data_IF_758803518128
#
_entry.id   IF_758803518128
#
_cell.length_a   1.000
_cell.length_b   1.000
_cell.length_c   1.000
_cell.angle_alpha   90.00
_cell.angle_beta   90.00
_cell.angle_gamma   90.00
#
_symmetry.space_group_name_H-M   'P 1'
#
loop_
_entity.id
_entity.type
_entity.pdbx_description
1 polymer ?
#
# COMPACT_ATOMS: atom_id res chain seq x y z
N UNK A 1 -2.01 -12.30 14.42
CA UNK A 1 -2.86 -12.83 13.38
C UNK A 1 -3.42 -11.91 12.72
N UNK A 2 -3.38 -12.33 11.09
CA UNK A 2 -3.41 -11.40 9.94
C UNK A 2 -4.69 -11.11 9.62
N UNK A 3 -5.25 -10.20 8.89
CA UNK A 3 -6.24 -9.47 8.70
C UNK A 3 -5.68 -8.86 7.74
N UNK A 4 -6.93 -8.51 6.25
CA UNK A 4 -6.37 -7.98 5.27
C UNK A 4 -6.79 -6.32 6.14
N UNK A 5 -5.63 -5.74 5.33
CA UNK A 5 -5.58 -3.87 5.59
C UNK A 5 -5.96 -2.79 4.78
N UNK A 6 -5.79 -3.53 3.17
CA UNK A 6 -5.94 -2.73 1.82
C UNK A 6 -5.64 -3.85 0.49
N UNK A 7 -5.60 -3.36 -0.63
CA UNK A 7 -6.01 -3.89 -1.89
C UNK A 7 -4.77 -2.44 -2.28
N UNK A 8 -3.84 -2.95 -3.04
CA UNK A 8 -2.77 -1.91 -4.11
C UNK A 8 -3.13 -2.25 -5.58
N UNK A 9 -3.43 -0.88 -6.27
CA UNK A 9 -3.57 -0.84 -7.73
C UNK A 9 -2.35 -0.01 -7.83
N UNK A 10 -1.18 -0.58 -8.46
CA UNK A 10 0.02 0.19 -9.12
C UNK A 10 0.10 0.80 -10.08
N UNK A 11 0.02 1.60 -10.66
CA UNK A 11 0.31 2.88 -11.97
C UNK A 11 1.73 3.49 -11.97
N UNK A 12 1.70 3.74 -13.30
CA UNK A 12 2.94 4.52 -14.09
C UNK A 12 3.42 5.80 -13.11
N UNK A 13 2.02 6.43 -13.43
CA UNK A 13 1.36 7.97 -13.11
C UNK A 13 0.60 7.56 -12.00
N UNK A 14 0.68 8.67 -10.51
CA UNK A 14 -0.96 8.77 -10.03
C UNK A 14 -2.12 8.86 -10.55
N UNK A 15 -2.06 10.24 -11.53
CA UNK A 15 -2.92 10.38 -12.29
C UNK A 15 -3.74 9.48 -13.14
N UNK A 16 -2.99 8.50 -14.03
CA UNK A 16 -3.15 7.59 -14.80
C UNK A 16 -4.03 6.52 -13.59
N UNK A 17 -3.86 6.43 -12.97
CA UNK A 17 -4.32 4.96 -11.84
C UNK A 17 -5.20 5.93 -11.38
N UNK A 18 -5.65 7.33 -10.93
CA UNK A 18 -6.76 7.68 -10.46
C UNK A 18 -7.84 7.81 -11.39
N UNK A 19 -7.45 7.96 -12.69
CA UNK A 19 -8.14 8.21 -13.72
C UNK A 19 -9.33 6.95 -13.95
N UNK A 20 -8.19 5.96 -14.28
CA UNK A 20 -8.28 4.63 -14.46
C UNK A 20 -9.41 3.53 -13.71
N UNK A 21 -9.06 4.38 -12.00
CA UNK A 21 -9.77 3.59 -11.01
C UNK A 21 -11.30 4.41 -11.04
N UNK A 22 -11.42 5.77 -10.70
CA UNK A 22 -12.69 6.65 -10.85
C UNK A 22 -13.94 6.37 -11.63
N UNK A 23 -12.76 5.72 -13.23
CA UNK A 23 -13.80 5.48 -14.41
C UNK A 23 -14.18 4.05 -14.20
N UNK A 24 -13.67 3.25 -13.54
CA UNK A 24 -14.08 1.54 -13.57
C UNK A 24 -15.05 1.85 -12.26
N UNK A 25 -15.39 2.82 -11.47
CA UNK A 25 -16.15 2.34 -10.03
C UNK A 25 -17.18 3.63 -9.61
N UNK A 26 -16.95 4.66 -10.66
CA UNK A 26 -18.08 5.76 -11.12
C UNK A 26 -18.18 6.81 -9.74
N UNK A 27 -17.04 6.82 -8.41
CA UNK A 27 -16.63 7.27 -7.56
C UNK A 27 -15.46 7.86 -7.45
N UNK A 28 -15.32 9.23 -6.75
CA UNK A 28 -13.48 9.77 -6.26
C UNK A 28 -13.27 9.04 -5.19
N UNK A 29 -11.57 9.32 -6.12
CA UNK A 29 -10.56 8.73 -4.59
C UNK A 29 -10.59 10.24 -3.97
N UNK A 30 -9.85 9.87 -2.86
CA UNK A 30 -9.80 10.83 -1.30
C UNK A 30 -8.31 10.47 -0.77
N UNK A 31 -8.16 11.51 0.30
CA UNK A 31 -7.49 11.38 1.00
C UNK A 31 -5.69 11.13 -0.07
N UNK A 32 -4.86 9.69 0.55
CA UNK A 32 -3.80 10.23 0.28
C UNK A 32 -2.36 10.69 0.77
N UNK A 33 -1.44 10.47 0.08
CA UNK A 33 -0.31 11.64 0.19
C UNK A 33 1.38 10.91 -0.19
N UNK A 34 2.65 11.59 0.24
CA UNK A 34 3.84 11.38 -0.23
C UNK A 34 4.40 10.30 0.99
N UNK A 35 5.00 9.42 0.72
CA UNK A 35 5.64 8.16 1.29
C UNK A 35 7.26 8.74 1.21
N UNK A 36 7.66 9.33 1.99
CA UNK A 36 9.26 9.80 1.70
C UNK A 36 9.99 8.54 1.50
N UNK A 37 10.02 8.03 2.71
CA UNK A 37 10.89 6.69 2.63
C UNK A 37 10.94 6.04 1.30
N UNK A 38 10.13 5.97 0.60
CA UNK A 38 9.85 5.33 -0.91
C UNK A 38 9.75 6.15 -2.24
N UNK A 39 9.31 7.41 -1.96
CA UNK A 39 9.37 7.98 -2.59
C UNK A 39 8.17 7.59 -3.49
N UNK A 40 7.10 7.57 -3.22
CA UNK A 40 5.66 7.13 -3.51
C UNK A 40 4.74 8.46 -3.22
N UNK A 41 3.80 8.32 -3.85
CA UNK A 41 2.52 8.70 -3.18
C UNK A 41 1.12 7.99 -3.68
N UNK A 42 -0.16 8.64 -3.09
CA UNK A 42 -1.37 7.18 -3.35
C UNK A 42 -2.33 8.42 -3.25
N UNK A 43 -3.69 7.61 -3.87
CA UNK A 43 -5.03 8.24 -3.33
C UNK A 43 -5.61 7.04 -3.22
N UNK A 44 -6.33 7.50 -2.03
CA UNK A 44 -7.61 5.71 -1.56
C UNK A 44 -8.41 5.69 -1.63
N UNK A 45 -9.26 4.94 -1.78
CA UNK A 45 -10.98 5.18 -1.70
C UNK A 45 -11.25 4.04 -0.61
N UNK A 46 -12.80 4.06 0.09
CA UNK A 46 -13.15 3.52 0.97
C UNK A 46 -13.57 2.15 0.73
N UNK A 47 -13.19 0.82 1.13
CA UNK A 47 -14.11 -0.23 1.01
C UNK A 47 -14.92 -0.79 2.27
N UNK A 48 -14.99 0.46 3.04
CA UNK A 48 -15.74 0.09 4.57
C UNK A 48 -15.33 0.58 5.70
N UNK A 49 -15.62 0.07 6.82
CA UNK A 49 -14.81 0.87 8.18
C UNK A 49 -13.26 0.69 8.08
N UNK A 50 -12.64 -0.54 8.14
CA UNK A 50 -11.38 -0.75 8.50
C UNK A 50 -10.85 -1.50 6.68
N UNK A 51 -11.11 -1.10 5.83
CA UNK A 51 -10.88 -1.68 4.17
C UNK A 51 -10.30 -0.39 3.71
N UNK A 52 -9.63 -0.84 2.75
CA UNK A 52 -9.66 0.85 1.65
C UNK A 52 -8.70 -0.11 0.43
N UNK A 53 -8.88 0.56 -0.92
CA UNK A 53 -7.92 0.63 -2.20
C UNK A 53 -7.24 1.59 -2.02
N UNK A 54 -5.79 1.31 -2.51
CA UNK A 54 -4.83 2.11 -2.59
C UNK A 54 -4.29 2.08 -4.25
N UNK A 55 -4.51 3.49 -4.23
CA UNK A 55 -4.05 3.83 -5.94
C UNK A 55 -2.23 4.07 -5.62
N UNK A 56 -1.59 3.77 -5.78
CA UNK A 56 0.19 3.88 -5.60
C UNK A 56 0.96 4.00 -6.87
N UNK A 57 1.94 4.77 -7.08
CA UNK A 57 2.91 5.36 -8.22
C UNK A 57 4.15 5.75 -7.07
N UNK A 58 5.25 5.16 -8.04
CA UNK A 58 6.81 6.40 -7.76
C UNK A 58 5.99 7.86 -7.99
N UNK A 59 6.53 8.81 -6.96
CA UNK A 59 6.66 9.79 -7.00
C UNK A 59 7.91 10.42 -7.77
N UNK A 60 8.09 10.96 -9.12
CA UNK A 60 9.12 11.65 -9.61
C UNK A 60 9.63 12.68 -9.24
N UNK A 61 8.81 13.63 -8.50
CA UNK A 61 9.54 14.85 -7.94
C UNK A 61 9.91 14.45 -6.71
N UNK A 62 10.13 13.39 -6.02
CA UNK A 62 10.87 13.03 -4.89
C UNK A 62 12.13 12.00 -5.34
N UNK A 63 13.46 12.44 -4.78
CA UNK A 63 14.74 11.93 -5.17
C UNK A 63 14.51 10.20 -4.69
N UNK A 64 14.74 9.66 -6.07
CA UNK A 64 14.82 7.80 -5.82
C UNK A 64 15.15 7.57 -4.37
N UNK A 65 14.69 6.32 -3.52
CA UNK A 65 15.71 6.52 -2.71
C UNK A 65 16.76 5.45 -3.39
N UNK A 66 17.92 4.99 -2.46
CA UNK A 66 18.80 3.90 -2.09
C UNK A 66 18.72 2.60 -2.60
N UNK A 67 17.82 2.26 -2.56
CA UNK A 67 16.97 1.39 -1.75
C UNK A 67 15.94 0.82 -3.43
N UNK A 68 15.53 -0.27 -3.77
CA UNK A 68 14.08 -0.72 -4.45
C UNK A 68 13.03 -0.18 -4.02
N UNK A 69 12.09 0.31 -4.70
CA UNK A 69 10.86 0.69 -4.52
C UNK A 69 10.19 -0.57 -3.89
N UNK A 70 8.71 -0.88 -3.05
CA UNK A 70 8.31 -1.59 -2.71
C UNK A 70 7.47 -2.27 -3.51
N UNK A 71 6.50 -3.06 -3.57
CA UNK A 71 5.38 -3.71 -4.47
C UNK A 71 5.76 -3.69 -6.04
N UNK A 72 7.17 -3.92 -6.56
CA UNK A 72 7.73 -4.10 -7.68
C UNK A 72 7.41 -3.00 -8.28
N UNK A 73 7.44 -1.59 -7.77
CA UNK A 73 6.96 -0.42 -8.41
C UNK A 73 8.23 0.36 -9.58
N UNK A 74 9.43 -0.21 -9.65
CA UNK A 74 10.22 0.10 -9.82
C UNK A 74 10.46 -0.88 -11.58
N UNK A 75 9.88 -1.29 -11.42
CA UNK A 75 9.51 -2.60 -12.46
C UNK A 75 8.22 -2.64 -13.20
N UNK A 76 7.83 -1.28 -12.47
CA UNK A 76 6.01 -1.55 -13.11
C UNK A 76 5.80 -1.04 -14.44
N UNK A 77 5.03 -2.18 -15.50
CA UNK A 77 4.57 -1.07 -16.52
C UNK A 77 3.49 -1.61 -17.07
N UNK A 78 2.94 -1.10 -17.93
CA UNK A 78 1.75 -1.14 -18.99
C UNK A 78 0.40 -0.86 -18.04
N UNK A 79 -0.80 -0.80 -17.96
CA UNK A 79 -2.12 -0.09 -17.51
C UNK A 79 -2.38 -0.59 -15.68
N UNK A 80 -3.08 0.71 -15.09
CA UNK A 80 -3.10 0.38 -14.15
C UNK A 80 -3.75 -1.06 -13.59
N UNK A 81 -2.93 -1.40 -12.46
CA UNK A 81 -3.85 -2.54 -12.04
C UNK A 81 -3.65 -3.42 -10.72
N UNK A 82 -4.51 -4.30 -9.99
CA UNK A 82 -4.43 -4.84 -8.53
C UNK A 82 -2.59 -5.60 -8.87
N UNK A 83 -1.90 -5.73 -7.77
CA UNK A 83 -0.86 -6.09 -7.77
C UNK A 83 -0.38 -6.31 -6.64
N UNK A 84 -0.82 -5.71 -5.40
CA UNK A 84 -0.50 -6.34 -4.11
C UNK A 84 -1.64 -6.37 -3.43
N UNK A 85 -1.80 -6.92 -2.39
CA UNK A 85 -2.83 -6.94 -1.18
C UNK A 85 -2.30 -7.01 0.16
N UNK A 86 -2.36 -6.44 1.39
CA UNK A 86 -1.80 -5.88 2.61
C UNK A 86 -2.42 -6.51 3.55
N UNK A 87 -1.73 -7.23 4.14
CA UNK A 87 -2.32 -7.60 5.95
C UNK A 87 -2.26 -6.95 6.96
N UNK A 88 -3.15 -6.41 7.76
CA UNK A 88 -2.65 -6.00 9.15
C UNK A 88 -1.96 -7.32 10.04
N UNK A 89 -0.96 -6.58 11.28
CA UNK A 89 -1.23 -7.71 12.50
C UNK A 89 -1.40 -6.77 13.82
N UNK A 90 -0.96 -7.56 14.74
CA UNK A 90 -0.62 -6.83 15.98
C UNK A 90 1.21 -7.11 16.77
N UNK A 91 1.61 -7.83 15.62
CA UNK A 91 3.13 -8.12 16.03
C UNK A 91 3.66 -8.54 14.68
N UNK A 92 4.47 -7.19 13.83
CA UNK A 92 5.32 -7.87 12.79
C UNK A 92 6.42 -8.26 12.47
N UNK A 93 7.23 -8.21 13.89
CA UNK A 93 8.47 -9.35 14.25
C UNK A 93 8.08 -10.77 14.46
N UNK A 94 7.02 -11.28 15.45
CA UNK A 94 6.13 -12.51 15.68
C UNK A 94 6.02 -13.00 13.79
N UNK A 95 5.06 -12.21 13.26
CA UNK A 95 4.40 -12.91 12.28
C UNK A 95 5.70 -12.58 10.76
N UNK A 96 6.42 -11.77 10.81
CA UNK A 96 8.04 -11.97 9.82
C UNK A 96 8.69 -13.47 10.13
N UNK A 97 8.47 -13.88 11.70
CA UNK A 97 9.59 -15.12 11.78
C UNK A 97 8.76 -16.50 11.42
N UNK A 98 7.76 -16.58 11.26
CA UNK A 98 7.05 -17.49 10.18
C UNK A 98 6.59 -16.96 8.58
N UNK A 99 7.02 -16.01 8.54
CA UNK A 99 7.22 -15.74 6.95
C UNK A 99 8.03 -16.71 5.85
N UNK A 100 7.75 -16.26 5.10
CA UNK A 100 8.72 -16.93 4.11
C UNK A 100 9.96 -15.64 3.98
N UNK A 101 11.14 -16.60 3.92
CA UNK A 101 12.53 -15.90 3.40
C UNK A 101 12.20 -14.90 2.24
N UNK A 102 12.28 -13.63 2.52
CA UNK A 102 12.20 -12.54 1.18
C UNK A 102 10.73 -11.27 1.50
N UNK A 103 10.28 -11.57 2.84
CA UNK A 103 8.97 -10.49 3.19
C UNK A 103 9.68 -9.43 3.46
N UNK A 104 10.69 -9.63 3.61
CA UNK A 104 11.67 -7.97 4.33
C UNK A 104 11.69 -7.81 5.48
N UNK A 105 12.04 -6.88 5.39
CA UNK A 105 12.41 -6.29 6.91
C UNK A 105 11.66 -4.92 7.54
N UNK A 106 11.30 -5.24 8.98
CA UNK A 106 10.22 -4.37 9.49
C UNK A 106 11.14 -2.85 9.54
N UNK A 107 10.38 -1.48 8.73
CA UNK A 107 10.56 -0.22 8.57
C UNK A 107 9.83 0.21 9.17
N UNK A 108 10.04 1.16 10.24
CA UNK A 108 9.28 2.42 10.24
C UNK A 108 8.92 3.38 9.90
N UNK A 109 7.37 3.58 9.61
CA UNK A 109 7.51 4.80 8.69
C UNK A 109 6.26 5.60 9.43
N UNK A 110 6.19 6.64 9.05
CA UNK A 110 4.97 7.62 9.43
C UNK A 110 4.71 8.96 8.22
N UNK A 111 3.74 9.16 8.24
CA UNK A 111 2.80 11.03 7.40
C UNK A 111 1.63 10.96 8.10
N UNK A 112 2.20 12.13 8.46
CA UNK A 112 1.42 13.14 9.61
C UNK A 112 0.82 12.62 10.75
N UNK A 113 -0.18 12.16 11.67
CA UNK A 113 -0.49 12.00 12.19
C UNK A 113 -0.54 9.97 12.75
N UNK A 114 -0.36 9.47 11.50
CA UNK A 114 -0.22 7.98 11.26
C UNK A 114 1.13 7.28 11.42
N UNK A 115 1.30 6.57 12.02
CA UNK A 115 2.54 5.71 12.32
C UNK A 115 2.35 4.26 12.01
N UNK A 116 3.21 3.48 11.54
CA UNK A 116 3.22 2.27 11.49
C UNK A 116 4.52 1.36 11.01
N UNK A 117 4.77 0.02 10.97
CA UNK A 117 6.01 -0.73 10.35
C UNK A 117 5.74 -1.52 9.21
N UNK A 118 5.87 -1.55 8.37
CA UNK A 118 5.99 -2.31 7.08
C UNK A 118 7.05 -3.31 6.63
N UNK A 119 6.86 -4.03 6.92
CA UNK A 119 8.04 -5.23 6.19
C UNK A 119 8.41 -4.79 4.74
N UNK A 120 9.68 -3.98 4.65
CA UNK A 120 10.15 -4.24 3.05
C UNK A 120 10.97 -5.49 2.62
N UNK A 121 10.67 -5.75 1.87
CA UNK A 121 12.28 -6.68 0.64
C UNK A 121 12.80 -5.86 0.71
N UNK A 122 14.12 -6.53 0.20
CA UNK A 122 14.58 -5.66 0.29
C UNK A 122 15.65 -5.63 -1.40
N UNK A 123 14.63 -6.55 -2.20
CA UNK A 123 14.58 -6.65 -3.51
C UNK A 123 13.53 -5.77 -4.28
N UNK A 124 12.34 -4.90 -3.08
CA UNK A 124 10.95 -4.49 -3.44
C UNK A 124 10.09 -4.86 -4.08
N UNK A 125 10.41 -6.55 -4.42
CA UNK A 125 9.26 -7.89 -4.47
C UNK A 125 9.43 -8.69 -3.34
N UNK A 126 7.65 -8.80 -3.02
CA UNK A 126 7.54 -9.80 -2.32
C UNK A 126 7.63 -11.47 -2.61
N UNK A 127 7.48 -12.42 -1.79
CA UNK A 127 7.37 -13.91 -2.07
C UNK A 127 7.00 -14.42 -3.10
N UNK A 128 7.37 -15.14 -4.02
CA UNK A 128 6.36 -15.92 -4.76
C UNK A 128 5.83 -15.06 -5.92
N UNK A 129 6.71 -14.30 -6.67
CA UNK A 129 6.51 -13.70 -7.81
C UNK A 129 5.60 -12.37 -7.53
N UNK A 130 5.90 -11.65 -6.23
CA UNK A 130 5.28 -10.50 -5.67
C UNK A 130 3.68 -10.97 -5.30
N UNK A 131 3.32 -12.16 -4.91
CA UNK A 131 2.26 -12.74 -4.73
C UNK A 131 1.77 -13.08 -3.11
N UNK A 132 2.85 -12.94 -2.47
CA UNK A 132 2.85 -12.80 -0.86
C UNK A 132 2.10 -11.64 -0.14
N UNK A 133 1.34 -11.39 0.61
CA UNK A 133 0.78 -10.34 1.51
C UNK A 133 1.79 -9.52 2.04
N UNK A 134 2.18 -8.49 1.70
CA UNK A 134 2.86 -7.43 2.55
C UNK A 134 2.22 -7.26 3.57
N UNK A 135 3.36 -7.32 4.79
CA UNK A 135 2.76 -7.12 6.31
C UNK A 135 3.09 -5.50 6.68
N UNK A 136 1.55 -5.45 7.56
CA UNK A 136 1.60 -4.04 8.20
C UNK A 136 1.12 -4.14 9.78
N UNK A 137 1.97 -3.28 10.56
CA UNK A 137 1.85 -3.37 12.20
C UNK A 137 1.65 -1.26 12.17
N UNK A 138 -0.05 -1.50 12.04
CA UNK A 138 0.04 -0.01 12.60
C UNK A 138 0.21 0.06 13.82
N UNK A 139 0.64 1.77 14.18
CA UNK A 139 1.03 1.96 15.69
C UNK A 139 -0.32 3.52 16.25
N UNK A 140 -1.05 2.64 17.63
CA UNK A 140 -1.95 3.78 17.51
C UNK A 140 -3.29 3.37 17.18
N UNK A 141 -4.20 4.87 17.44
CA UNK A 141 -5.33 4.34 16.77
C UNK A 141 -5.45 4.95 15.45
N UNK A 142 -4.92 5.62 14.91
CA UNK A 142 -4.72 5.95 13.83
C UNK A 142 -4.78 5.62 12.14
N UNK A 143 -6.12 5.38 11.75
CA UNK A 143 -6.22 4.50 10.84
C UNK A 143 -6.69 5.44 9.24
N UNK A 144 -5.98 4.98 7.74
CA UNK A 144 -6.66 5.82 6.84
C UNK A 144 -8.06 5.41 6.59
N UNK A 145 -8.72 4.16 6.86
CA UNK A 145 -9.69 3.87 6.59
C UNK A 145 -11.12 4.30 6.92
N UNK A 146 -11.34 4.71 8.49
CA UNK A 146 -12.01 5.45 9.03
C UNK A 146 -12.06 7.15 8.76
N UNK A 147 -11.45 7.65 7.69
CA UNK A 147 -11.52 9.00 7.54
C UNK A 147 -11.65 9.26 5.99
N UNK A 148 -11.97 7.87 5.35
CA UNK A 148 -12.03 8.34 3.99
C UNK A 148 -13.79 7.91 3.66
N UNK A 149 -14.19 8.94 3.35
CA UNK A 149 -15.65 9.09 2.50
C UNK A 149 -16.14 7.74 1.99
N UNK A 150 -17.19 7.21 2.90
CA UNK A 150 -17.41 6.05 2.34
C UNK A 150 -18.66 6.12 1.15
N UNK A 151 -18.31 5.68 0.21
CA UNK A 151 -19.58 5.48 -1.22
C UNK A 151 -20.01 4.40 -1.43
N UNK A 152 -20.34 3.23 -0.23
CA UNK A 152 -20.97 2.42 0.04
C UNK A 152 -20.36 0.99 -1.18
N UNK A 153 -19.01 0.99 -1.13
CA UNK A 153 -18.27 0.19 -2.34
C UNK A 153 -18.03 -0.24 -1.43
N UNK A 154 -17.82 -1.72 -1.45
CA UNK A 154 -17.39 -3.20 -0.24
C UNK A 154 -16.88 -4.68 -1.29
N UNK A 155 -15.71 -5.08 -0.56
CA UNK A 155 -14.95 -6.11 -1.25
C UNK A 155 -16.49 -7.04 -0.53
N UNK A 156 -16.30 -8.26 -2.02
CA UNK A 156 -17.57 -9.16 -1.47
C UNK A 156 -16.81 -10.64 -2.08
#
# INVERSE_FOLDING_TARGET
>A
MLALDHLAVSCLTLEDGVQAVEAALGVALAGGGQHAHMATHNRLLSLGPDLYLEVIAADTSQPRPAWPRWFDLDRFAGPPRLTNWICRCGDLDAELAFSPEGTGHPVALSRGDFRWRMAIPASGILPFDNAFPALIQWEGTAHPAPRLPDHGIRLA
#
